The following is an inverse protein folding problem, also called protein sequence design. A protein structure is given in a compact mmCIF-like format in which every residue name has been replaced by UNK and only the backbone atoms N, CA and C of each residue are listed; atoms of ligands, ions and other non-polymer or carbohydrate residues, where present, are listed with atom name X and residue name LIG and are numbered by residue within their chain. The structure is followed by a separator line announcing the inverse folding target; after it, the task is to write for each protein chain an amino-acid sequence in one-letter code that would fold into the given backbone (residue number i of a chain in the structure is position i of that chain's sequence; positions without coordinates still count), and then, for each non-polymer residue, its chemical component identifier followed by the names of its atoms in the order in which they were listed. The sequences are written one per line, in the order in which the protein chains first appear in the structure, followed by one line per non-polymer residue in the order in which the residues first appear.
data_IF_273847948627
#
_entry.id   IF_273847948627
#
_cell.length_a   1.000
_cell.length_b   1.000
_cell.length_c   1.000
_cell.angle_alpha   90.00
_cell.angle_beta   90.00
_cell.angle_gamma   90.00
#
_symmetry.space_group_name_H-M   'P 1'
#
loop_
_entity.id
_entity.type
_entity.pdbx_description
1 polymer ?
#
# COMPACT_ATOMS: atom_id res chain seq x y z
N UNK A 1 15.15 -9.94 43.92
CA UNK A 1 14.28 -9.14 43.26
C UNK A 1 13.95 -9.08 42.32
N UNK A 2 12.63 -8.54 41.94
CA UNK A 2 11.85 -9.09 40.77
C UNK A 2 12.48 -8.17 39.69
N UNK A 3 12.60 -8.99 38.23
CA UNK A 3 11.73 -9.29 36.77
C UNK A 3 11.48 -7.71 36.35
N UNK A 4 12.54 -7.27 35.14
CA UNK A 4 11.65 -6.90 33.78
C UNK A 4 12.21 -7.40 33.03
N UNK A 5 11.79 -8.28 32.61
CA UNK A 5 11.65 -8.92 31.32
C UNK A 5 10.54 -8.17 30.26
N UNK A 6 11.26 -7.53 29.35
CA UNK A 6 10.35 -7.18 28.53
C UNK A 6 10.23 -7.57 27.21
N UNK A 7 9.21 -8.59 27.41
CA UNK A 7 8.74 -9.66 26.48
C UNK A 7 8.72 -8.93 24.93
N UNK A 8 9.56 -9.88 24.40
CA UNK A 8 9.83 -10.31 22.87
C UNK A 8 8.68 -10.94 22.43
N UNK A 9 7.75 -9.88 22.40
CA UNK A 9 6.11 -10.42 21.61
C UNK A 9 5.22 -9.37 22.02
N UNK A 10 5.96 -8.30 21.58
CA UNK A 10 4.78 -7.37 20.39
C UNK A 10 5.13 -7.81 19.01
N UNK A 11 4.20 -8.84 18.66
CA UNK A 11 4.19 -9.22 17.59
C UNK A 11 3.58 -7.90 16.99
N UNK A 12 4.35 -7.59 15.76
CA UNK A 12 3.99 -6.12 15.04
C UNK A 12 2.57 -6.06 14.66
N UNK A 13 1.58 -5.62 15.71
CA UNK A 13 -0.06 -5.56 15.03
C UNK A 13 0.13 -3.91 14.61
N UNK A 14 0.07 -4.38 13.38
CA UNK A 14 0.15 -3.17 12.75
C UNK A 14 -1.49 -2.80 12.92
N UNK A 15 -1.23 -1.31 13.38
CA UNK A 15 -2.34 -0.39 13.49
C UNK A 15 -3.44 -0.20 12.38
N UNK A 16 -4.99 -1.17 12.15
CA UNK A 16 -5.52 -1.17 11.13
C UNK A 16 -5.32 0.48 10.32
N UNK A 17 -5.37 1.66 11.05
CA UNK A 17 -4.91 2.67 10.79
C UNK A 17 -4.28 2.90 9.15
N UNK A 18 -3.07 2.32 9.95
CA UNK A 18 -1.96 2.13 8.71
C UNK A 18 -2.49 1.26 7.70
N UNK A 19 -3.06 0.37 7.81
CA UNK A 19 -3.89 -0.36 6.51
C UNK A 19 -4.70 0.47 5.41
N UNK A 20 -5.25 1.62 6.17
CA UNK A 20 -6.16 2.60 5.92
C UNK A 20 -5.20 3.32 5.21
N UNK A 21 -4.85 4.17 5.54
CA UNK A 21 -3.80 5.08 4.87
C UNK A 21 -2.93 4.92 3.74
N UNK A 22 -2.62 3.01 3.49
CA UNK A 22 -2.21 2.52 2.57
C UNK A 22 -2.96 2.51 1.64
N UNK A 23 -4.54 1.46 1.50
CA UNK A 23 -5.44 1.96 0.91
C UNK A 23 -5.90 3.07 0.22
N UNK A 24 -5.56 3.94 0.94
CA UNK A 24 -6.17 5.05 0.37
C UNK A 24 -5.50 5.69 -0.77
N UNK A 25 -3.87 5.33 -0.40
CA UNK A 25 -2.68 6.33 -1.41
C UNK A 25 -2.75 5.03 -2.65
N UNK A 26 -2.95 3.90 -2.23
CA UNK A 26 -2.79 2.61 -3.57
C UNK A 26 -3.92 3.31 -4.24
N UNK A 27 -4.96 3.24 -3.80
CA UNK A 27 -6.14 4.06 -4.55
C UNK A 27 -6.05 5.28 -5.49
N UNK A 28 -5.17 5.99 -5.01
CA UNK A 28 -4.61 7.54 -5.44
C UNK A 28 -4.15 7.16 -6.72
N UNK A 29 -3.08 6.29 -6.15
CA UNK A 29 -2.11 5.59 -7.46
C UNK A 29 -2.60 5.50 -8.61
N UNK A 30 -3.87 4.17 -8.32
CA UNK A 30 -4.28 3.82 -9.63
C UNK A 30 -5.01 4.03 -10.24
N UNK A 31 -5.78 5.60 -9.63
CA UNK A 31 -6.98 6.44 -10.77
C UNK A 31 -5.99 7.40 -11.19
N UNK A 32 -4.53 7.33 -10.55
CA UNK A 32 -3.51 8.27 -11.03
C UNK A 32 -3.90 8.63 -12.67
N UNK A 33 -3.90 9.85 -13.55
CA UNK A 33 -3.96 9.34 -14.96
C UNK A 33 -2.42 9.12 -15.64
N UNK A 34 -1.20 9.58 -15.26
CA UNK A 34 -0.20 9.47 -15.44
C UNK A 34 0.44 7.79 -15.04
N UNK A 35 -0.27 6.90 -14.47
CA UNK A 35 -0.03 5.59 -13.71
C UNK A 35 0.33 4.84 -15.15
N UNK A 36 1.70 4.48 -15.24
CA UNK A 36 1.61 3.27 -16.31
C UNK A 36 1.90 1.94 -15.53
N UNK A 37 1.14 0.99 -15.34
CA UNK A 37 1.39 0.06 -14.58
C UNK A 37 2.54 -1.24 -15.15
N UNK A 38 2.91 -0.99 -16.19
CA UNK A 38 3.53 -2.02 -16.69
C UNK A 38 5.29 -1.24 -16.23
N UNK A 39 5.72 0.33 -15.89
CA UNK A 39 6.29 0.76 -15.47
C UNK A 39 6.84 1.45 -14.26
N UNK A 40 5.54 0.48 -13.16
CA UNK A 40 5.80 0.37 -11.83
C UNK A 40 7.32 -0.32 -11.42
N UNK A 41 7.89 0.59 -10.65
CA UNK A 41 9.31 -0.04 -10.30
C UNK A 41 9.31 -1.43 -9.18
N UNK A 42 7.96 -0.70 -8.62
CA UNK A 42 8.19 -1.77 -7.16
C UNK A 42 7.14 -3.11 -7.54
N UNK A 43 8.14 -4.36 -7.73
CA UNK A 43 7.32 -5.49 -8.09
C UNK A 43 6.57 -5.83 -6.69
N UNK A 44 6.70 -5.57 -5.28
CA UNK A 44 5.38 -5.80 -4.07
C UNK A 44 4.01 -5.03 -4.42
N UNK A 45 4.64 -3.85 -4.85
CA UNK A 45 3.34 -2.53 -5.55
C UNK A 45 3.03 -3.26 -6.64
N UNK A 46 3.07 -3.91 -7.64
CA UNK A 46 2.28 -4.07 -8.59
C UNK A 46 2.05 -5.38 -8.46
N UNK A 47 2.37 -6.50 -7.37
CA UNK A 47 1.58 -7.62 -6.71
C UNK A 47 -0.03 -7.39 -6.30
N UNK A 48 0.66 -6.06 -5.06
CA UNK A 48 -0.88 -5.50 -4.31
C UNK A 48 -1.82 -5.11 -4.74
N UNK A 49 -1.46 -4.00 -5.73
CA UNK A 49 -2.46 -3.26 -6.96
C UNK A 49 -3.34 -4.01 -7.28
N UNK A 50 -4.45 -4.06 -6.94
CA UNK A 50 -5.76 -4.95 -7.60
C UNK A 50 -5.49 -4.19 -9.39
N UNK A 51 -6.52 -4.68 -9.99
CA UNK A 51 -6.67 -4.61 -11.64
C UNK A 51 -7.20 -3.07 -11.55
N UNK A 52 -6.80 -2.76 -13.04
CA UNK A 52 -7.47 -1.54 -13.52
C UNK A 52 -8.87 -0.83 -12.81
N UNK A 53 -9.26 -0.11 -12.29
CA UNK A 53 -10.53 0.31 -11.34
C UNK A 53 -11.83 0.52 -12.93
N UNK A 54 -12.58 -0.47 -13.17
CA UNK A 54 -13.30 -0.57 -14.33
C UNK A 54 -14.63 -0.10 -13.43
N UNK A 55 -15.35 1.17 -13.01
CA UNK A 55 -16.17 1.52 -12.31
C UNK A 55 -16.86 1.34 -11.16
N UNK A 56 -16.08 -0.02 -10.63
CA UNK A 56 -16.29 -0.51 -9.42
C UNK A 56 -15.69 -0.28 -8.34
N UNK A 57 -15.41 1.45 -7.77
CA UNK A 57 -14.73 2.18 -7.04
C UNK A 57 -14.99 1.19 -5.48
N UNK A 58 -15.97 0.39 -4.96
CA UNK A 58 -16.08 0.06 -3.93
C UNK A 58 -15.68 -1.61 -3.88
N UNK A 59 -15.98 -2.10 -4.58
CA UNK A 59 -15.34 -3.43 -4.91
C UNK A 59 -13.88 -3.42 -4.90
N UNK A 60 -13.09 -2.35 -5.37
CA UNK A 60 -11.99 -2.30 -5.56
C UNK A 60 -11.04 -2.02 -4.42
N UNK A 61 -11.50 -1.27 -3.16
CA UNK A 61 -11.89 -0.77 -1.82
C UNK A 61 -11.46 -2.17 -1.26
N UNK A 62 -12.63 -2.77 -1.42
CA UNK A 62 -12.44 -4.18 -0.80
C UNK A 62 -11.74 -5.28 -1.01
N UNK A 63 -11.78 -5.09 -2.77
CA UNK A 63 -10.60 -5.92 -2.75
C UNK A 63 -8.99 -5.91 -2.36
N UNK A 64 -8.83 -4.35 -2.51
CA UNK A 64 -7.60 -4.34 -1.95
C UNK A 64 -7.32 -4.24 -0.52
N UNK A 65 -8.42 -4.10 0.19
CA UNK A 65 -8.58 -4.27 2.16
C UNK A 65 -7.88 -5.51 2.07
N UNK A 66 -8.80 -7.17 1.92
CA UNK A 66 -8.93 -7.98 1.73
C UNK A 66 -7.28 -8.70 1.41
N UNK A 67 -6.81 -7.88 0.32
CA UNK A 67 -5.43 -8.38 -0.62
C UNK A 67 -3.94 -7.65 0.60
N UNK A 68 -4.30 -6.83 0.92
CA UNK A 68 -3.23 -6.06 2.21
C UNK A 68 -3.46 -6.70 3.57
N UNK A 69 -4.51 -7.81 3.89
CA UNK A 69 -5.22 -8.33 5.21
C UNK A 69 -4.46 -9.69 4.85
N UNK A 70 -4.25 -10.10 4.25
CA UNK A 70 -4.21 -11.30 3.32
C UNK A 70 -2.29 -11.41 3.06
N UNK A 71 -1.89 -10.40 2.49
CA UNK A 71 -0.48 -10.46 2.77
C UNK A 71 0.33 -10.64 4.13
N UNK A 72 -0.41 -10.32 4.78
CA UNK A 72 -0.05 -10.26 6.62
C UNK A 72 1.06 -9.48 6.54
N UNK A 73 1.11 -7.94 6.59
CA UNK A 73 2.09 -7.24 6.02
C UNK A 73 2.91 -6.56 7.73
N UNK A 74 3.86 -6.87 7.83
CA UNK A 74 4.55 -6.01 9.20
C UNK A 74 4.80 -4.28 8.51
N UNK A 75 5.05 -3.41 9.63
CA UNK A 75 5.61 -2.44 9.72
C UNK A 75 6.05 -1.60 8.61
N UNK A 76 7.62 -2.42 8.57
CA UNK A 76 8.55 -1.83 7.30
C UNK A 76 8.41 -2.05 6.14
N UNK A 77 6.97 -3.35 5.64
CA UNK A 77 6.44 -3.63 4.53
C UNK A 77 5.68 -2.37 4.30
N UNK A 78 4.60 -2.22 5.20
CA UNK A 78 3.77 -0.80 4.80
C UNK A 78 4.49 0.47 5.08
N UNK A 79 5.84 0.77 5.76
CA UNK A 79 6.24 1.72 5.28
C UNK A 79 6.77 1.93 4.26
N UNK A 80 7.98 0.86 3.28
CA UNK A 80 8.13 0.49 1.98
C UNK A 80 7.11 0.57 1.05
N UNK A 81 5.61 0.29 1.41
CA UNK A 81 4.78 0.24 0.23
C UNK A 81 3.94 1.68 -0.18
N UNK A 82 4.07 2.61 0.97
CA UNK A 82 3.82 3.64 1.20
C UNK A 82 4.76 4.80 0.52
N UNK A 83 6.05 4.49 0.48
CA UNK A 83 7.11 5.60 -0.35
C UNK A 83 7.07 5.44 -1.46
N UNK A 84 6.86 3.96 -1.69
CA UNK A 84 6.75 3.77 -3.13
C UNK A 84 5.63 4.00 -4.17
N UNK A 85 4.58 4.10 -3.32
CA UNK A 85 3.26 4.13 -4.10
C UNK A 85 3.59 5.98 -4.08
N UNK A 86 4.02 6.78 -3.78
CA UNK A 86 4.32 8.02 -3.30
C UNK A 86 5.34 8.48 -4.22
N UNK A 87 6.47 7.59 -4.66
CA UNK A 87 7.29 7.67 -5.70
C UNK A 87 6.61 7.71 -7.42
N UNK A 88 5.98 6.94 -7.13
CA UNK A 88 5.01 6.44 -8.48
C UNK A 88 3.91 7.53 -8.86
N UNK A 89 3.55 8.38 -7.64
CA UNK A 89 2.34 9.12 -8.05
C UNK A 89 2.86 10.72 -8.22
N UNK A 90 4.18 10.45 -8.04
CA UNK A 90 5.48 11.97 -8.33
C UNK A 90 5.80 11.56 -9.72
N UNK A 91 6.42 10.36 -9.90
CA UNK A 91 6.83 10.18 -11.55
C UNK A 91 5.54 10.21 -12.55
N UNK A 92 4.25 9.44 -11.97
CA UNK A 92 3.12 9.98 -12.60
C UNK A 92 2.68 11.07 -12.92
N UNK A 93 2.71 12.16 -12.04
CA UNK A 93 2.58 13.66 -12.23
C UNK A 93 3.83 14.37 -13.22
N UNK A 94 5.15 13.67 -13.21
CA UNK A 94 5.94 14.27 -14.25
C UNK A 94 5.67 13.87 -15.19
N UNK A 95 5.41 12.79 -15.81
CA UNK A 95 4.66 12.37 -17.19
C UNK A 95 3.55 13.07 -17.89
N UNK A 96 2.50 13.85 -16.84
CA UNK A 96 1.15 14.76 -16.88
C UNK A 96 1.36 15.94 -17.38
N UNK A 97 2.71 16.47 -16.77
CA UNK A 97 3.33 17.97 -17.07
C UNK A 97 4.61 18.08 -17.29
N UNK A 98 5.00 17.33 -18.33
CA UNK A 98 5.56 17.14 -19.89
C UNK A 98 4.72 17.03 -20.79
#
# INVERSE_FOLDING_TARGET
MSRIGHRSAARNYLPESKLEDLAIRLRRLANHRGLVRKEIASPMLLRLLPGPLRGEAHVYESDLRRKLQEANLDAERVAYLMAHAEQEIDIAHARLAG
#
